data_IF_363880030838
#
_entry.id   IF_363880030838
#
_cell.length_a   1.000
_cell.length_b   1.000
_cell.length_c   1.000
_cell.angle_alpha   90.00
_cell.angle_beta   90.00
_cell.angle_gamma   90.00
#
_symmetry.space_group_name_H-M   'P 1'
#
loop_
_entity.id
_entity.type
_entity.pdbx_description
1 polymer ?
#
# COMPACT_ATOMS: atom_id res chain seq x y z
N UNK A 1 10.50 -0.32 11.61
CA UNK A 1 9.64 0.66 11.62
C UNK A 1 9.02 0.04 13.29
N UNK A 2 8.89 0.80 14.07
CA UNK A 2 8.33 0.84 15.72
C UNK A 2 6.73 -0.11 15.03
N UNK A 3 6.69 -0.91 15.13
CA UNK A 3 4.82 -1.82 15.70
C UNK A 3 5.13 -2.51 16.51
N UNK A 4 4.21 -2.38 17.13
CA UNK A 4 3.52 -3.54 18.23
C UNK A 4 3.67 -4.55 17.70
N UNK A 5 2.66 -5.40 16.91
CA UNK A 5 3.16 -6.31 15.99
C UNK A 5 3.09 -6.33 14.84
N UNK A 6 3.89 -7.45 14.20
CA UNK A 6 4.51 -8.13 12.75
C UNK A 6 4.24 -9.12 12.38
N UNK A 7 3.72 -9.45 11.65
CA UNK A 7 3.71 -11.32 11.24
C UNK A 7 5.02 -11.14 9.46
N UNK A 8 5.41 -12.49 9.89
CA UNK A 8 6.42 -12.88 8.53
C UNK A 8 5.62 -13.85 7.65
N UNK A 9 6.63 -13.85 6.42
CA UNK A 9 6.73 -14.93 5.64
C UNK A 9 5.80 -16.25 6.06
N UNK A 10 6.74 -16.82 6.96
CA UNK A 10 6.46 -17.70 8.14
C UNK A 10 5.87 -18.16 8.76
N UNK A 11 4.67 -17.01 9.60
CA UNK A 11 3.21 -17.10 10.06
C UNK A 11 2.11 -16.58 8.59
N UNK A 12 2.41 -16.69 7.83
CA UNK A 12 1.77 -16.52 7.04
C UNK A 12 0.58 -14.85 7.14
N UNK A 13 0.97 -13.94 6.95
CA UNK A 13 0.33 -12.90 7.27
C UNK A 13 -1.21 -12.60 6.72
N UNK A 14 -1.43 -13.15 5.68
CA UNK A 14 -2.25 -13.64 4.81
C UNK A 14 -3.54 -13.91 5.56
N UNK A 15 -3.38 -15.18 6.46
CA UNK A 15 -4.33 -15.45 7.24
C UNK A 15 -4.54 -15.56 8.90
N UNK A 16 -3.53 -14.33 8.98
CA UNK A 16 -3.69 -13.66 10.70
C UNK A 16 -4.33 -12.91 10.58
N UNK A 17 -5.00 -12.58 11.90
CA UNK A 17 -6.09 -11.17 12.09
C UNK A 17 -5.05 -9.89 11.97
N UNK A 18 -5.91 -8.95 11.27
CA UNK A 18 -5.58 -7.82 11.80
C UNK A 18 -6.30 -6.38 12.11
N UNK A 19 -5.45 -6.03 12.74
CA UNK A 19 -6.18 -5.29 13.84
C UNK A 19 -5.35 -3.71 13.95
N UNK A 20 -6.07 -2.82 14.32
CA UNK A 20 -5.86 -1.22 14.24
C UNK A 20 -5.28 -0.91 12.71
N UNK A 21 -4.04 0.12 12.92
CA UNK A 21 -3.86 0.45 11.85
C UNK A 21 -2.65 -0.45 11.37
N UNK A 22 -3.02 -0.82 9.97
CA UNK A 22 -1.97 -1.93 9.12
C UNK A 22 -1.42 -1.08 8.41
N UNK A 23 0.71 -1.59 8.35
CA UNK A 23 1.52 -1.41 7.32
C UNK A 23 1.44 -3.07 6.55
N UNK A 24 0.78 -3.18 5.55
CA UNK A 24 0.70 -3.41 4.82
C UNK A 24 1.72 -3.45 3.57
N UNK A 25 3.21 -4.55 3.47
CA UNK A 25 3.82 -5.14 2.83
C UNK A 25 4.33 -6.27 1.99
N UNK A 26 3.17 -6.90 1.59
CA UNK A 26 3.29 -8.10 1.01
C UNK A 26 4.39 -8.59 0.05
N UNK A 27 4.91 -10.13 0.27
CA UNK A 27 5.39 -10.51 -0.76
C UNK A 27 5.36 -10.19 -2.26
N UNK A 28 6.31 -9.66 -2.58
CA UNK A 28 6.65 -9.04 -3.99
C UNK A 28 6.71 -10.55 -4.95
N UNK A 29 5.37 -11.06 -5.44
CA UNK A 29 5.25 -12.00 -5.82
C UNK A 29 5.01 -11.49 -7.75
N UNK A 30 4.55 -12.54 -8.31
CA UNK A 30 4.10 -12.68 -9.70
C UNK A 30 2.94 -11.41 -9.68
N UNK A 31 2.89 -10.65 -10.49
CA UNK A 31 1.99 -9.87 -11.01
C UNK A 31 0.32 -9.92 -10.62
N UNK A 32 -0.03 -11.12 -10.14
CA UNK A 32 -1.32 -11.70 -9.57
C UNK A 32 -0.75 -11.56 -7.83
N UNK A 33 0.52 -11.97 -7.62
CA UNK A 33 0.43 -12.47 -6.42
C UNK A 33 -0.32 -11.50 -5.36
N UNK A 34 -0.46 -9.81 -5.43
CA UNK A 34 -0.88 -9.51 -4.37
C UNK A 34 -2.58 -8.92 -4.31
N UNK A 35 -2.97 -9.63 -5.34
CA UNK A 35 -4.14 -9.59 -5.10
C UNK A 35 -5.18 -9.78 -3.66
N UNK A 36 -4.71 -11.14 -3.19
CA UNK A 36 -5.56 -11.61 -2.09
C UNK A 36 -5.21 -10.79 -0.59
N UNK A 37 -3.96 -9.93 -0.78
CA UNK A 37 -3.71 -9.08 0.32
C UNK A 37 -4.33 -7.70 0.11
N UNK A 38 -4.86 -7.14 -1.14
CA UNK A 38 -5.55 -5.83 -1.46
C UNK A 38 -6.90 -6.50 -1.20
N UNK A 39 -7.69 -7.39 -1.74
CA UNK A 39 -8.98 -7.95 -1.34
C UNK A 39 -8.99 -7.49 0.66
N UNK A 40 -8.15 -8.03 1.27
CA UNK A 40 -7.98 -8.22 2.41
C UNK A 40 -8.25 -6.60 3.43
N UNK A 41 -6.67 -6.25 2.81
CA UNK A 41 -6.49 -4.72 2.69
C UNK A 41 -8.00 -3.96 2.89
N UNK A 42 -8.84 -3.81 1.49
CA UNK A 42 -10.14 -3.59 1.97
C UNK A 42 -11.19 -3.84 2.30
N UNK A 43 -11.15 -4.86 2.73
CA UNK A 43 -12.29 -5.52 3.85
C UNK A 43 -11.16 -4.92 5.42
N UNK A 44 -9.97 -4.85 5.77
CA UNK A 44 -9.72 -3.92 6.94
C UNK A 44 -9.82 -2.80 6.98
N UNK A 45 -10.04 -1.93 5.96
CA UNK A 45 -10.29 -0.52 5.28
C UNK A 45 -9.58 0.52 6.47
N UNK A 46 -8.52 0.08 6.73
CA UNK A 46 -7.83 0.87 7.82
C UNK A 46 -5.93 0.56 8.10
N UNK A 47 -5.41 0.96 6.90
CA UNK A 47 -3.79 0.87 6.52
C UNK A 47 -3.35 1.56 5.88
N UNK A 48 -1.86 1.12 5.46
CA UNK A 48 -1.32 1.63 4.02
C UNK A 48 -0.77 0.63 3.55
N UNK A 49 -1.19 0.32 2.28
CA UNK A 49 -0.14 -0.92 1.46
C UNK A 49 1.17 -0.38 0.52
N UNK A 50 1.94 -1.00 0.86
CA UNK A 50 2.61 -0.78 -0.15
C UNK A 50 2.80 -2.02 -1.64
N UNK A 51 2.86 -1.79 -2.60
CA UNK A 51 2.90 -2.61 -3.76
C UNK A 51 3.85 -2.11 -4.87
N UNK A 52 3.54 -3.09 -5.67
CA UNK A 52 4.60 -2.24 -7.06
C UNK A 52 3.48 -1.55 -8.09
N UNK A 53 3.80 -0.55 -8.11
CA UNK A 53 3.14 0.23 -9.36
C UNK A 53 2.76 0.22 -10.57
N UNK A 54 2.43 -0.92 -10.65
CA UNK A 54 1.91 -1.78 -12.08
C UNK A 54 0.65 -0.99 -12.64
N UNK A 55 0.86 0.11 -13.10
CA UNK A 55 -0.50 0.81 -13.26
C UNK A 55 -0.96 0.45 -14.61
N UNK A 56 -0.64 -0.49 -15.71
CA UNK A 56 -1.58 -1.18 -16.64
C UNK A 56 -2.01 -2.23 -16.22
N UNK A 57 -1.75 -3.11 -15.06
CA UNK A 57 -2.26 -4.53 -14.52
C UNK A 57 -3.92 -3.84 -14.03
N UNK A 58 -4.71 -5.10 -14.56
CA UNK A 58 -5.97 -4.86 -14.32
C UNK A 58 -6.23 -4.78 -12.56
N UNK A 59 -5.72 -5.61 -11.41
CA UNK A 59 -5.82 -5.64 -10.47
C UNK A 59 -5.63 -3.99 -9.99
N UNK A 60 -5.18 -3.40 -10.41
CA UNK A 60 -4.44 -1.80 -10.05
C UNK A 60 -6.04 -1.01 -10.60
N UNK A 61 -6.65 -1.23 -11.54
CA UNK A 61 -7.58 -0.38 -11.74
C UNK A 61 -9.17 -1.22 -10.99
N UNK A 62 -8.84 -2.60 -10.74
CA UNK A 62 -9.64 -2.75 -9.59
C UNK A 62 -9.74 -2.77 -8.49
N UNK A 63 -8.85 -1.60 -7.92
CA UNK A 63 -8.06 -1.39 -6.37
C UNK A 63 -7.92 -0.23 -6.60
N UNK A 64 -7.25 0.55 -6.89
CA UNK A 64 -6.72 1.63 -6.73
C UNK A 64 -8.12 2.85 -6.90
N UNK A 65 -9.10 2.82 -7.29
CA UNK A 65 -10.49 3.33 -6.94
C UNK A 65 -10.97 3.29 -5.94
N UNK A 66 -10.43 2.33 -5.30
CA UNK A 66 -11.20 1.71 -3.94
C UNK A 66 -10.88 2.66 -3.01
N UNK A 67 -9.58 3.03 -2.82
CA UNK A 67 -8.66 3.91 -1.97
C UNK A 67 -8.77 5.01 -1.55
N UNK A 68 -8.59 5.90 -0.90
CA UNK A 68 -8.58 7.08 -0.11
C UNK A 68 -7.99 7.47 -0.60
N UNK A 69 -6.83 7.30 -0.85
CA UNK A 69 -5.16 8.24 -1.49
C UNK A 69 -4.35 6.88 -1.80
N UNK A 70 -4.11 7.11 -2.91
CA UNK A 70 -2.67 6.74 -3.82
C UNK A 70 -1.36 7.64 -3.72
N UNK A 71 -0.42 7.44 -3.09
CA UNK A 71 1.01 7.83 -3.65
C UNK A 71 2.63 7.41 -4.11
N UNK A 72 2.87 7.97 -4.89
CA UNK A 72 3.88 7.59 -6.04
C UNK A 72 4.64 8.49 -5.53
N UNK A 73 5.59 7.72 -4.64
CA UNK A 73 7.23 8.68 -4.40
C UNK A 73 8.13 8.92 -5.47
N UNK A 74 8.80 10.29 -5.35
CA UNK A 74 9.74 10.64 -6.54
C UNK A 74 11.42 9.72 -6.16
N UNK A 75 11.20 9.20 -7.55
CA UNK A 75 12.40 8.49 -7.56
C UNK A 75 12.19 7.08 -7.17
N UNK A 76 13.41 6.35 -7.70
CA UNK A 76 13.17 4.63 -7.28
C UNK A 76 13.58 4.17 -6.08
N UNK A 77 12.35 4.02 -5.32
CA UNK A 77 12.34 3.35 -3.77
C UNK A 77 13.33 2.26 -4.07
N UNK A 78 14.42 1.99 -2.90
CA UNK A 78 15.20 0.74 -2.62
C UNK A 78 15.09 0.74 -1.44
N UNK A 79 14.99 -0.37 -1.35
CA UNK A 79 14.90 -1.52 0.05
C UNK A 79 15.92 -1.83 0.00
N UNK A 80 15.78 -1.75 1.92
CA UNK A 80 16.91 -2.07 2.43
C UNK A 80 17.30 -3.84 2.79
N UNK A 81 18.21 -4.62 2.49
CA UNK A 81 17.88 -5.99 2.81
C UNK A 81 18.04 -6.19 4.29
N UNK A 82 17.97 -7.32 4.72
CA UNK A 82 17.97 -7.43 6.44
C UNK A 82 19.60 -7.55 6.64
N UNK A 83 20.34 -8.05 6.01
CA UNK A 83 21.56 -7.33 6.06
C UNK A 83 22.13 -5.77 6.11
N UNK A 84 22.05 -5.22 5.71
CA UNK A 84 21.46 -3.60 5.74
C UNK A 84 22.19 -3.16 4.33
N UNK A 85 22.48 -4.00 3.31
CA UNK A 85 22.63 -3.55 1.90
C UNK A 85 21.33 -2.98 1.42
N UNK A 86 21.40 -1.60 0.65
CA UNK A 86 20.35 -1.27 0.09
C UNK A 86 20.83 -1.74 -1.49
N UNK A 87 19.45 -2.30 -1.74
CA UNK A 87 18.92 -2.70 -3.23
C UNK A 87 19.20 -1.63 -3.76
N UNK A 88 20.39 -2.42 -5.53
CA UNK A 88 19.74 -1.69 -6.80
C UNK A 88 18.86 -1.03 -6.95
N UNK A 89 18.73 0.15 -8.21
CA UNK A 89 17.54 0.32 -7.95
C UNK A 89 16.73 -0.06 -9.29
N UNK A 90 15.40 -0.51 -8.37
CA UNK A 90 14.32 -1.13 -8.50
C UNK A 90 13.76 -1.12 -10.40
N UNK A 91 13.92 -2.31 -10.68
CA UNK A 91 12.83 -2.07 -12.36
C UNK A 91 11.76 -1.33 -12.56
N UNK A 92 10.95 -2.09 -10.90
CA UNK A 92 9.33 -0.69 -11.43
C UNK A 92 9.38 -0.29 -10.03
N UNK A 93 8.38 1.16 -10.25
CA UNK A 93 8.52 1.81 -8.97
C UNK A 93 7.09 0.92 -7.96
N UNK A 94 7.21 1.76 -7.12
CA UNK A 94 5.95 1.19 -5.61
C UNK A 94 4.72 2.85 -5.68
N UNK A 95 3.77 2.19 -5.12
CA UNK A 95 2.61 2.81 -5.00
C UNK A 95 2.48 2.65 -3.67
N UNK A 96 1.95 3.53 -2.75
CA UNK A 96 1.54 3.67 -1.59
C UNK A 96 0.16 3.93 -1.58
N UNK A 97 -0.78 2.84 -0.88
CA UNK A 97 -2.10 2.79 -1.35
C UNK A 97 -2.96 3.02 0.33
N UNK A 98 -3.39 3.96 0.46
CA UNK A 98 -4.38 4.25 1.85
C UNK A 98 -5.55 4.18 1.75
N UNK A 99 -6.24 3.33 2.88
CA UNK A 99 -7.61 3.20 3.67
C UNK A 99 -7.37 3.60 5.10
N UNK A 100 -8.51 4.88 5.34
CA UNK A 100 -8.76 5.21 6.43
C UNK A 100 -7.96 6.57 6.74
N UNK A 101 -8.56 7.69 7.80
CA UNK A 101 -8.01 8.72 8.07
C UNK A 101 -6.54 8.75 8.39
N UNK A 102 -6.07 7.76 9.03
CA UNK A 102 -4.94 7.88 9.54
C UNK A 102 -3.88 7.65 7.89
N UNK A 103 -4.13 6.85 7.51
CA UNK A 103 -3.20 6.49 5.97
C UNK A 103 -3.15 7.35 5.05
N UNK A 104 -4.71 8.34 5.01
CA UNK A 104 -4.61 9.35 4.18
C UNK A 104 -3.80 10.62 5.03
N UNK A 105 -3.79 11.14 5.77
CA UNK A 105 -2.92 12.19 6.52
C UNK A 105 -1.16 11.71 6.00
N UNK A 106 -1.09 10.38 6.56
CA UNK A 106 0.75 10.08 6.50
C UNK A 106 0.89 10.47 5.08
N UNK A 107 -0.13 9.97 3.98
CA UNK A 107 0.36 10.48 2.53
C UNK A 107 0.43 11.91 2.03
N UNK A 108 -0.75 12.76 2.36
CA UNK A 108 -0.98 13.70 2.16
C UNK A 108 0.34 14.79 3.21
N UNK A 109 0.66 14.43 4.05
CA UNK A 109 1.70 15.15 4.96
C UNK A 109 3.15 14.89 3.90
N UNK A 110 3.02 13.21 3.40
CA UNK A 110 4.21 13.20 2.66
C UNK A 110 4.38 13.92 1.03
N UNK A 111 2.90 14.53 0.69
CA UNK A 111 3.09 15.21 -0.67
C UNK A 111 3.15 16.73 -0.18
N UNK A 112 2.78 17.23 0.57
CA UNK A 112 2.97 18.38 1.29
C UNK A 112 4.48 18.78 1.50
N UNK A 113 5.22 17.80 1.77
CA UNK A 113 6.62 17.87 1.89
C UNK A 113 7.72 17.73 1.00
N UNK A 114 6.92 17.11 -0.55
CA UNK A 114 7.68 17.01 -1.93
C UNK A 114 8.44 15.23 -2.13
N UNK A 115 7.78 14.85 -0.77
CA UNK A 115 8.34 13.17 -1.63
C UNK A 115 7.64 12.28 -2.80
N UNK A 116 6.23 12.87 -3.33
CA UNK A 116 6.33 12.33 -4.48
C UNK A 116 4.57 13.09 -4.53
N UNK A 117 3.88 12.66 -5.67
CA UNK A 117 2.75 12.47 -6.46
C UNK A 117 2.05 11.61 -5.48
N UNK A 118 0.66 12.63 -5.26
CA UNK A 118 -0.44 11.85 -4.50
C UNK A 118 -2.08 11.93 -5.47
N UNK A 119 -2.69 11.14 -6.00
CA UNK A 119 -3.93 11.04 -6.57
C UNK A 119 -5.02 10.56 -5.20
N UNK A 120 -5.60 11.01 -5.40
CA UNK A 120 -7.22 10.87 -4.84
C UNK A 120 -8.31 10.72 -5.76
N UNK A 121 -8.27 9.24 -5.56
CA UNK A 121 -9.41 8.66 -6.39
C UNK A 121 -10.91 9.02 -6.39
N UNK A 122 -11.44 9.42 -7.64
CA UNK A 122 -13.33 9.58 -7.11
C UNK A 122 -13.82 8.26 -6.53
N UNK A 123 -14.06 8.25 -5.47
CA UNK A 123 -14.61 6.94 -4.90
C UNK A 123 -16.22 7.29 -5.10
N UNK A 124 -16.63 6.17 -5.70
CA UNK A 124 -17.93 5.79 -5.66
C UNK A 124 -18.94 5.33 -4.77
N UNK A 125 -18.09 4.65 -3.52
CA UNK A 125 -18.87 5.00 -1.59
C UNK A 125 -19.14 6.30 -1.26
N UNK A 126 -19.14 7.54 -2.21
CA UNK A 126 -19.77 8.55 -1.53
C UNK A 126 -21.05 8.41 -1.72
N UNK A 127 -21.93 7.24 -2.14
CA UNK A 127 -23.18 7.45 -2.30
C UNK A 127 -24.02 6.91 -1.46
N UNK A 128 -23.92 6.22 -0.08
CA UNK A 128 -24.49 5.10 0.61
C UNK A 128 -24.54 6.00 2.08
N UNK A 129 -24.45 7.10 2.12
CA UNK A 129 -24.89 7.73 3.12
C UNK A 129 -25.48 9.16 2.82
N UNK A 130 -26.79 9.02 2.39
CA UNK A 130 -27.96 9.86 2.46
C UNK A 130 -29.11 9.52 3.16
#
# INVERSE_FOLDING_TARGET
MPTEHFYTKQENGLLQPWHGFVWLNPPFGGRNGVVPWLERFVSHGNGIALVNALTSCGWFHDFAPKMDALFFPKGKTQFVKPDGERGKSPQNGIVLMALGGNGFRALKHAHDAGFGLMVIPQNTRAGEKA
#
